data_IF_343862560967
#
_entry.id   IF_343862560967
#
_cell.length_a   1.000
_cell.length_b   1.000
_cell.length_c   1.000
_cell.angle_alpha   90.00
_cell.angle_beta   90.00
_cell.angle_gamma   90.00
#
_symmetry.space_group_name_H-M   'P 1'
#
loop_
_entity.id
_entity.type
_entity.pdbx_description
1 polymer ?
#
# COMPACT_ATOMS: atom_id res chain seq x y z
N UNK A 1 6.08 -1.30 -26.08
CA UNK A 1 6.11 -0.31 -27.27
C UNK A 1 5.07 1.21 -26.31
N UNK A 2 4.58 0.95 -25.54
CA UNK A 2 4.56 2.16 -24.65
C UNK A 2 5.75 2.94 -24.14
N UNK A 3 6.59 1.97 -23.17
CA UNK A 3 7.58 2.72 -22.62
C UNK A 3 8.48 3.26 -23.21
N UNK A 4 9.04 3.00 -24.35
CA UNK A 4 10.07 3.46 -25.61
C UNK A 4 9.58 4.76 -25.77
N UNK A 5 8.45 5.35 -25.76
CA UNK A 5 7.47 6.49 -26.19
C UNK A 5 7.90 7.37 -24.95
N UNK A 6 8.02 7.00 -24.16
CA UNK A 6 8.72 8.47 -23.09
C UNK A 6 9.71 8.44 -22.95
N UNK A 7 10.29 9.75 -23.15
CA UNK A 7 11.82 10.30 -23.53
C UNK A 7 12.43 10.59 -21.65
N UNK A 8 11.46 10.17 -20.80
CA UNK A 8 11.81 10.31 -19.43
C UNK A 8 11.27 9.62 -18.63
N UNK A 9 11.42 8.71 -18.32
CA UNK A 9 11.69 7.94 -16.85
C UNK A 9 12.52 7.84 -15.51
N UNK A 10 11.66 8.79 -14.76
CA UNK A 10 11.98 8.48 -13.76
C UNK A 10 11.55 7.59 -12.19
N UNK A 11 11.83 6.98 -11.72
CA UNK A 11 11.44 5.95 -10.35
C UNK A 11 11.83 7.41 -9.21
N UNK A 12 10.54 6.93 -8.62
CA UNK A 12 10.76 7.52 -7.15
C UNK A 12 11.76 6.99 -6.31
N UNK A 13 12.37 7.45 -5.33
CA UNK A 13 13.37 7.20 -4.11
C UNK A 13 12.72 7.06 -2.78
N UNK A 14 12.48 6.73 -2.04
CA UNK A 14 12.50 7.05 -0.88
C UNK A 14 12.55 8.56 -0.33
N UNK A 15 11.96 9.16 0.45
CA UNK A 15 11.94 10.18 1.03
C UNK A 15 13.03 10.27 2.16
N UNK A 16 13.87 11.58 1.82
CA UNK A 16 15.21 11.44 2.99
C UNK A 16 14.22 11.83 4.10
N UNK A 17 14.69 12.36 5.68
CA UNK A 17 14.21 12.51 6.72
C UNK A 17 14.04 14.16 6.82
N UNK A 18 14.95 14.99 6.07
CA UNK A 18 14.26 16.59 6.39
C UNK A 18 13.14 16.53 4.86
N UNK A 19 12.86 15.93 4.38
CA UNK A 19 12.22 15.90 2.93
C UNK A 19 10.45 15.23 3.22
N UNK A 20 10.75 14.46 4.77
CA UNK A 20 9.19 13.99 5.32
C UNK A 20 9.23 14.85 6.43
N UNK A 21 9.81 15.81 6.93
CA UNK A 21 10.16 16.49 7.96
C UNK A 21 9.05 17.59 7.49
N UNK A 22 9.76 18.19 6.14
CA UNK A 22 8.42 19.11 5.75
C UNK A 22 7.37 19.01 5.55
N UNK A 23 7.42 17.69 4.74
CA UNK A 23 6.00 17.34 4.16
C UNK A 23 4.71 17.15 5.14
N UNK A 24 5.38 16.34 6.36
CA UNK A 24 4.80 16.99 7.70
C UNK A 24 4.55 17.81 8.42
N UNK A 25 5.14 19.14 8.55
CA UNK A 25 4.91 20.51 8.59
C UNK A 25 4.16 21.16 7.88
N UNK A 26 4.33 20.98 6.71
CA UNK A 26 3.16 21.38 5.47
C UNK A 26 2.00 20.88 6.17
N UNK A 27 1.50 19.47 5.83
CA UNK A 27 0.31 18.61 6.29
C UNK A 27 0.13 19.26 7.39
N UNK A 28 0.47 19.76 8.80
CA UNK A 28 0.06 20.27 9.95
C UNK A 28 -0.31 21.50 9.66
N UNK A 29 0.42 22.50 8.86
CA UNK A 29 0.06 23.61 8.42
C UNK A 29 -1.40 23.61 7.84
N UNK A 30 -1.62 23.07 6.87
CA UNK A 30 -2.70 22.53 5.87
C UNK A 30 -3.79 22.07 6.71
N UNK A 31 -3.94 21.30 8.19
CA UNK A 31 -4.59 21.06 8.57
C UNK A 31 -5.06 21.33 9.47
N UNK A 32 -4.37 22.83 10.37
CA UNK A 32 -4.54 23.54 11.33
C UNK A 32 -4.06 22.73 12.61
N UNK A 33 -2.99 21.72 12.88
CA UNK A 33 -2.47 21.13 13.23
C UNK A 33 -1.44 21.85 14.41
N UNK A 34 -1.34 22.15 15.51
CA UNK A 34 0.04 23.12 16.05
C UNK A 34 0.58 21.64 16.38
N UNK A 35 2.07 21.55 15.82
CA UNK A 35 3.08 20.58 15.72
C UNK A 35 4.93 21.32 16.20
N UNK A 36 5.25 20.86 16.82
CA UNK A 36 6.99 21.39 16.60
C UNK A 36 7.58 20.95 15.97
N UNK A 37 8.87 21.34 15.92
CA UNK A 37 9.75 20.82 14.74
C UNK A 37 10.62 19.40 15.30
N UNK A 38 10.51 19.23 15.98
CA UNK A 38 10.98 18.26 17.23
C UNK A 38 9.58 16.94 17.06
N UNK A 39 8.32 17.22 17.50
CA UNK A 39 7.26 16.74 16.63
C UNK A 39 7.57 15.87 15.58
N UNK A 40 7.65 16.56 14.66
CA UNK A 40 7.50 16.30 13.19
C UNK A 40 8.66 15.94 12.40
N UNK A 41 9.84 15.47 13.43
CA UNK A 41 10.85 14.94 13.19
C UNK A 41 10.72 13.46 13.92
N UNK A 42 10.25 13.19 15.01
CA UNK A 42 9.53 12.13 15.44
C UNK A 42 8.85 11.01 14.38
N UNK A 43 7.50 11.82 13.89
CA UNK A 43 6.77 11.52 13.09
C UNK A 43 7.32 10.92 11.45
N UNK A 44 8.03 11.78 11.21
CA UNK A 44 8.94 11.90 9.94
C UNK A 44 10.15 10.19 10.02
N UNK A 45 10.69 9.95 10.97
CA UNK A 45 11.50 9.09 11.48
C UNK A 45 10.28 7.84 11.29
N UNK A 46 9.87 7.87 11.74
CA UNK A 46 8.65 6.66 12.12
C UNK A 46 8.16 6.16 10.60
N UNK A 47 7.87 7.10 9.89
CA UNK A 47 7.01 6.94 8.39
C UNK A 47 7.87 6.23 7.56
N UNK A 48 8.73 5.75 7.53
CA UNK A 48 9.71 4.57 6.55
C UNK A 48 10.05 5.44 5.27
N UNK A 49 10.43 6.57 5.14
CA UNK A 49 10.88 7.30 3.56
C UNK A 49 9.00 7.07 2.82
N UNK A 50 8.15 7.12 3.44
CA UNK A 50 7.02 7.30 2.51
C UNK A 50 6.16 8.59 3.51
N UNK A 51 5.89 9.09 2.61
CA UNK A 51 5.11 10.76 2.72
C UNK A 51 3.66 9.98 3.16
N UNK A 52 2.84 9.34 2.75
CA UNK A 52 1.69 8.49 2.46
C UNK A 52 1.59 8.15 4.39
N UNK A 53 2.79 7.59 5.01
CA UNK A 53 2.86 7.21 6.13
C UNK A 53 2.60 8.09 7.15
N UNK A 54 3.70 9.09 7.02
CA UNK A 54 3.71 10.18 7.15
C UNK A 54 2.62 10.89 7.81
N UNK A 55 1.42 11.00 6.86
CA UNK A 55 0.54 11.78 6.51
C UNK A 55 -0.54 10.95 7.55
N UNK A 56 -0.65 10.21 7.28
CA UNK A 56 -1.74 9.37 8.01
C UNK A 56 -1.21 8.88 9.93
N UNK A 57 0.10 8.99 10.01
CA UNK A 57 0.78 9.14 11.48
C UNK A 57 0.81 10.22 12.07
N UNK A 58 0.57 11.23 11.70
CA UNK A 58 0.09 13.08 11.77
C UNK A 58 -1.19 12.76 11.94
N UNK A 59 -1.96 12.61 11.22
CA UNK A 59 -3.94 12.93 11.97
C UNK A 59 -3.90 11.70 13.27
N UNK A 60 -3.50 10.40 13.06
CA UNK A 60 -3.80 9.88 14.12
C UNK A 60 -3.22 10.15 15.65
N UNK A 61 -1.70 10.70 15.37
CA UNK A 61 -1.36 11.56 16.75
C UNK A 61 -1.82 12.93 17.05
N UNK A 62 -2.07 13.81 15.89
CA UNK A 62 -2.93 14.73 16.26
C UNK A 62 -4.41 14.25 17.32
N UNK A 63 -4.83 13.39 16.89
CA UNK A 63 -5.98 12.34 17.57
C UNK A 63 -5.85 12.46 19.15
N UNK A 64 -4.55 11.87 19.99
CA UNK A 64 -3.71 11.85 21.02
C UNK A 64 -3.88 13.49 21.76
N UNK A 65 -2.77 14.15 20.62
CA UNK A 65 -2.52 15.46 21.37
C UNK A 65 -4.10 16.37 21.65
N UNK A 66 -4.52 16.16 20.73
CA UNK A 66 -6.05 16.97 21.47
C UNK A 66 -7.19 16.16 22.46
N UNK A 67 -6.75 14.97 22.96
CA UNK A 67 -6.87 14.44 24.11
C UNK A 67 -6.49 14.55 25.51
N UNK A 68 -4.95 14.33 24.82
CA UNK A 68 -3.91 14.10 26.12
C UNK A 68 -3.45 15.31 26.91
N UNK A 69 -3.22 16.32 25.81
CA UNK A 69 -2.26 18.01 25.77
C UNK A 69 -3.30 18.79 25.45
N UNK A 70 -2.63 19.55 25.21
CA UNK A 70 -3.11 20.78 24.43
C UNK A 70 -3.39 21.27 23.15
N UNK A 71 -3.29 19.96 22.62
CA UNK A 71 -3.23 20.19 21.11
C UNK A 71 -2.06 20.62 20.18
N UNK A 72 -0.94 20.53 20.78
CA UNK A 72 0.12 20.65 20.53
C UNK A 72 1.20 19.47 20.25
N UNK A 73 1.53 19.02 18.75
CA UNK A 73 2.11 17.74 18.67
C UNK A 73 3.47 17.78 19.16
N UNK A 74 4.36 17.84 20.46
CA UNK A 74 5.39 18.04 20.44
C UNK A 74 6.03 16.18 20.60
N UNK A 75 7.92 16.76 20.61
CA UNK A 75 8.06 14.79 20.65
C UNK A 75 7.89 13.95 21.52
N UNK A 76 7.13 14.70 23.10
CA UNK A 76 6.96 13.55 24.07
C UNK A 76 5.61 13.14 23.21
N UNK A 77 4.52 14.24 23.16
CA UNK A 77 3.10 13.50 23.08
C UNK A 77 3.06 12.61 21.35
N UNK A 78 4.11 13.09 20.28
CA UNK A 78 4.54 12.21 19.25
C UNK A 78 5.30 10.51 19.42
N UNK A 79 5.67 10.60 20.96
CA UNK A 79 6.53 9.25 21.18
C UNK A 79 5.86 8.65 21.62
N UNK A 80 4.83 9.21 22.56
CA UNK A 80 3.70 8.60 23.55
C UNK A 80 2.49 8.10 22.49
N UNK A 81 1.95 8.78 21.84
CA UNK A 81 1.12 8.18 20.73
C UNK A 81 1.35 7.49 19.77
N UNK A 82 2.47 7.02 19.48
CA UNK A 82 3.03 6.20 18.63
C UNK A 82 3.12 4.90 18.95
N UNK A 83 3.91 5.40 20.35
CA UNK A 83 3.75 3.53 21.15
C UNK A 83 2.72 2.96 21.58
N UNK A 84 1.38 4.15 22.12
CA UNK A 84 0.35 3.48 22.38
C UNK A 84 0.06 2.87 21.19
N UNK A 85 -0.12 3.80 19.67
CA UNK A 85 0.11 2.77 18.25
C UNK A 85 0.65 1.13 18.30
N UNK A 86 1.43 1.09 18.98
CA UNK A 86 2.27 -0.16 19.07
C UNK A 86 3.21 0.07 17.98
N UNK A 87 3.96 1.29 17.60
CA UNK A 87 4.89 1.43 16.29
C UNK A 87 5.79 1.80 17.53
N UNK A 88 6.91 0.98 16.84
CA UNK A 88 8.43 1.26 17.92
C UNK A 88 9.33 2.61 17.10
N UNK A 89 10.28 2.70 17.64
CA UNK A 89 11.08 3.65 17.46
C UNK A 89 11.72 3.61 15.86
N UNK A 90 11.64 2.59 14.92
CA UNK A 90 11.68 2.57 13.52
C UNK A 90 11.10 1.88 12.86
N UNK A 91 9.66 2.61 13.34
CA UNK A 91 8.19 2.83 12.30
C UNK A 91 8.23 1.53 12.25
N UNK A 92 8.13 -0.02 12.51
CA UNK A 92 7.34 -0.72 12.79
C UNK A 92 5.98 -0.67 13.51
N UNK A 93 5.07 -1.47 13.03
CA UNK A 93 3.67 -1.83 13.09
C UNK A 93 3.27 -3.17 14.73
N UNK A 94 2.52 -3.64 15.11
CA UNK A 94 2.39 -4.91 15.23
C UNK A 94 1.89 -6.23 14.27
N UNK A 95 1.76 -5.58 12.80
CA UNK A 95 1.57 -6.41 11.99
C UNK A 95 2.95 -7.01 11.67
N UNK A 96 3.99 -5.02 11.39
CA UNK A 96 5.54 -5.44 10.84
C UNK A 96 6.35 -6.93 11.81
N UNK A 97 6.05 -6.84 13.21
CA UNK A 97 6.47 -7.59 13.88
C UNK A 97 6.00 -8.77 13.57
N UNK A 98 4.98 -8.89 13.55
CA UNK A 98 4.52 -10.37 13.44
C UNK A 98 4.85 -10.83 11.92
N UNK A 99 4.75 -10.15 11.11
CA UNK A 99 5.11 -10.78 9.54
C UNK A 99 6.63 -11.24 9.86
N UNK A 100 7.30 -10.34 10.70
CA UNK A 100 8.81 -11.02 10.81
C UNK A 100 9.15 -11.64 11.70
N UNK A 101 8.10 -12.15 13.19
CA UNK A 101 8.83 -13.40 13.51
C UNK A 101 7.88 -14.50 13.22
N UNK A 102 7.33 -14.29 11.81
CA UNK A 102 7.00 -15.62 11.50
C UNK A 102 7.28 -15.89 10.89
N UNK A 103 8.59 -15.21 9.96
CA UNK A 103 9.59 -15.58 8.45
C UNK A 103 10.84 -16.16 9.53
N UNK A 104 10.96 -15.70 10.84
CA UNK A 104 12.23 -16.16 11.65
C UNK A 104 12.10 -17.39 12.02
N UNK A 105 10.82 -16.90 12.90
CA UNK A 105 10.40 -18.46 14.10
C UNK A 105 9.72 -20.05 13.24
N UNK A 106 9.45 -19.48 12.10
CA UNK A 106 8.33 -20.24 11.59
C UNK A 106 9.43 -21.00 9.85
N UNK A 107 9.96 -20.03 10.05
CA UNK A 107 10.81 -20.34 8.15
C UNK A 107 12.03 -20.11 7.94
N UNK A 108 12.70 -20.02 9.43
CA UNK A 108 14.30 -19.79 9.83
C UNK A 108 14.85 -18.56 8.44
N UNK A 109 14.35 -17.70 8.34
CA UNK A 109 14.69 -16.69 7.72
C UNK A 109 14.15 -16.60 5.91
N UNK A 110 14.00 -17.90 5.56
CA UNK A 110 13.79 -18.00 4.12
C UNK A 110 12.40 -16.92 3.60
N UNK A 111 12.63 -17.26 2.51
CA UNK A 111 11.31 -16.27 1.26
C UNK A 111 10.05 -16.81 1.82
N UNK A 112 8.98 -16.40 1.93
CA UNK A 112 7.83 -16.60 2.15
C UNK A 112 6.76 -16.23 1.09
N UNK A 113 5.81 -16.52 1.01
CA UNK A 113 5.08 -15.62 0.41
C UNK A 113 4.26 -15.07 1.46
N UNK A 114 2.67 -13.92 0.59
CA UNK A 114 2.50 -13.24 1.65
C UNK A 114 1.38 -13.87 2.52
N UNK A 115 0.53 -14.76 1.08
CA UNK A 115 -0.58 -15.85 1.37
C UNK A 115 -0.08 -16.17 2.70
N UNK A 116 0.95 -17.14 2.81
CA UNK A 116 1.06 -17.79 3.65
C UNK A 116 1.53 -17.41 5.06
N UNK A 117 1.98 -15.78 5.15
CA UNK A 117 2.60 -15.23 6.46
C UNK A 117 1.28 -15.11 6.64
N UNK A 118 0.15 -13.94 5.40
CA UNK A 118 -1.27 -13.65 6.18
C UNK A 118 -1.92 -14.99 7.19
N UNK A 119 -1.89 -16.21 6.34
CA UNK A 119 -2.32 -17.31 6.91
C UNK A 119 -1.66 -17.45 8.71
N UNK A 120 -0.40 -17.69 8.33
CA UNK A 120 0.90 -18.06 10.22
C UNK A 120 0.20 -16.38 11.08
N UNK A 121 -0.28 -15.46 10.21
CA UNK A 121 -0.45 -14.59 11.98
C UNK A 121 -2.10 -14.21 11.44
N UNK A 122 -3.12 -14.67 11.24
CA UNK A 122 -4.09 -15.17 11.09
C UNK A 122 -5.18 -13.60 10.76
N UNK A 123 -4.18 -12.78 9.59
CA UNK A 123 -4.62 -11.01 9.08
C UNK A 123 -4.87 -11.53 7.83
N UNK A 124 -6.01 -10.95 7.43
CA UNK A 124 -6.36 -10.51 5.93
C UNK A 124 -4.65 -10.24 5.22
N UNK A 125 -4.59 -10.91 4.48
CA UNK A 125 -3.45 -10.78 2.82
C UNK A 125 -3.36 -9.06 3.05
N UNK A 126 -4.42 -8.38 2.34
CA UNK A 126 -4.87 -7.65 2.23
C UNK A 126 -4.29 -6.16 3.29
N UNK A 127 -4.40 -6.90 4.55
CA UNK A 127 -3.94 -6.12 5.89
C UNK A 127 -2.49 -5.67 5.96
N UNK A 128 -1.90 -6.49 5.53
CA UNK A 128 -0.61 -6.51 5.25
C UNK A 128 -0.49 -5.93 3.70
N UNK A 129 -0.30 -5.86 3.11
CA UNK A 129 -0.31 -5.34 1.41
C UNK A 129 -0.69 -4.22 1.64
N UNK A 130 -1.44 -3.45 2.45
CA UNK A 130 -2.33 -2.00 2.35
C UNK A 130 -0.98 -1.08 2.87
N UNK A 131 -0.10 -1.73 3.86
CA UNK A 131 0.93 -0.94 4.63
C UNK A 131 2.10 -0.77 3.81
N UNK A 132 2.27 -1.36 2.33
CA UNK A 132 3.50 -1.30 1.86
C UNK A 132 3.12 -1.18 0.34
N UNK A 133 2.42 -1.00 -0.06
CA UNK A 133 2.51 -0.74 -1.76
C UNK A 133 1.53 0.40 -1.81
N UNK A 134 1.73 1.24 -2.82
CA UNK A 134 0.74 2.44 -2.96
C UNK A 134 0.49 2.20 -4.43
N UNK A 135 0.14 0.69 -4.65
CA UNK A 135 -0.99 0.26 -6.27
C UNK A 135 -2.26 -0.20 -5.54
N UNK A 136 -2.81 0.15 -5.80
CA UNK A 136 -4.53 0.49 -5.89
C UNK A 136 -4.84 -1.20 -5.23
N UNK A 137 -6.08 -1.20 -4.41
CA UNK A 137 -6.23 -1.98 -3.95
C UNK A 137 -7.73 -2.72 -5.25
N UNK A 138 -8.00 -1.99 -6.17
CA UNK A 138 -7.97 -2.13 -7.52
C UNK A 138 -7.74 -2.75 -8.77
N UNK A 139 -6.14 -2.52 -8.68
CA UNK A 139 -5.48 -3.29 -9.57
C UNK A 139 -5.50 -4.29 -9.44
N UNK A 140 -5.46 -5.08 -8.22
CA UNK A 140 -5.43 -6.70 -7.91
C UNK A 140 -7.00 -7.46 -7.79
N UNK A 141 -7.60 -6.26 -7.63
CA UNK A 141 -9.30 -6.89 -7.76
C UNK A 141 -9.51 -7.00 -8.85
N UNK A 142 -9.34 -6.45 -9.89
CA UNK A 142 -9.34 -6.46 -11.56
C UNK A 142 -8.91 -7.98 -11.66
N UNK A 143 -7.87 -8.23 -11.36
CA UNK A 143 -7.18 -9.17 -11.64
C UNK A 143 -7.71 -10.64 -11.10
N UNK A 144 -7.72 -10.47 -10.28
CA UNK A 144 -8.35 -11.46 -9.25
C UNK A 144 -10.25 -11.95 -9.55
N UNK A 145 -11.01 -10.25 -10.05
CA UNK A 145 -12.05 -10.56 -10.65
C UNK A 145 -12.10 -11.35 -12.27
N UNK A 146 -11.05 -11.38 -12.36
CA UNK A 146 -10.54 -11.79 -14.07
C UNK A 146 -10.40 -13.61 -13.77
N UNK A 147 -9.65 -13.92 -12.92
CA UNK A 147 -8.75 -15.01 -12.60
C UNK A 147 -9.91 -15.63 -11.74
N UNK A 148 -10.63 -15.59 -11.28
CA UNK A 148 -11.27 -15.80 -9.46
C UNK A 148 -12.85 -16.19 -9.85
N UNK A 149 -13.40 -15.68 -10.97
CA UNK A 149 -14.59 -15.33 -11.30
C UNK A 149 -15.18 -15.69 -12.71
N UNK A 150 -14.13 -15.38 -13.46
CA UNK A 150 -14.00 -16.08 -15.09
C UNK A 150 -13.12 -16.72 -15.30
N UNK A 151 -12.65 -17.41 -14.73
CA UNK A 151 -11.56 -18.13 -15.01
C UNK A 151 -10.25 -17.55 -16.15
N UNK A 152 -9.88 -16.77 -16.35
CA UNK A 152 -8.74 -15.96 -16.24
C UNK A 152 -9.35 -15.09 -18.13
N UNK A 153 -11.01 -14.88 -17.92
CA UNK A 153 -11.28 -14.57 -19.10
C UNK A 153 -11.25 -14.98 -20.28
N UNK A 154 -12.29 -14.22 -21.53
CA UNK A 154 -12.37 -12.78 -21.56
C UNK A 154 -13.42 -12.12 -20.83
N UNK A 155 -13.23 -11.35 -20.12
CA UNK A 155 -14.27 -10.29 -19.23
C UNK A 155 -14.39 -9.33 -19.94
N UNK A 156 -16.18 -8.29 -20.14
CA UNK A 156 -16.56 -7.18 -20.83
C UNK A 156 -15.76 -5.98 -19.59
N UNK A 157 -15.57 -4.80 -19.87
CA UNK A 157 -15.22 -3.66 -18.35
C UNK A 157 -16.26 -3.73 -17.42
N UNK A 158 -17.46 -3.53 -18.43
CA UNK A 158 -18.76 -3.47 -17.93
C UNK A 158 -18.45 -4.25 -16.61
N UNK A 159 -18.40 -5.69 -16.31
CA UNK A 159 -19.02 -6.55 -15.90
C UNK A 159 -17.84 -6.62 -14.69
N UNK A 160 -16.30 -6.24 -14.78
CA UNK A 160 -15.34 -5.64 -14.14
C UNK A 160 -15.71 -4.83 -13.27
N UNK A 161 -16.02 -3.53 -13.69
CA UNK A 161 -16.46 -2.57 -13.22
C UNK A 161 -17.63 -2.61 -12.08
N UNK A 162 -18.36 -3.63 -12.43
CA UNK A 162 -19.35 -3.88 -11.17
C UNK A 162 -19.24 -4.75 -10.58
N UNK A 163 -18.62 -5.73 -10.79
CA UNK A 163 -17.80 -6.56 -10.02
C UNK A 163 -17.63 -6.13 -9.01
N UNK A 164 -15.97 -5.12 -9.31
CA UNK A 164 -15.36 -4.41 -8.12
C UNK A 164 -16.04 -2.91 -7.33
N UNK A 165 -17.07 -2.65 -8.09
CA UNK A 165 -17.90 -1.14 -8.14
C UNK A 165 -16.69 -0.34 -8.14
N UNK A 166 -16.50 -0.35 -8.72
CA UNK A 166 -15.74 0.45 -9.38
C UNK A 166 -16.15 1.39 -11.13
N UNK A 167 -16.03 2.70 -11.45
CA UNK A 167 -16.19 3.35 -12.79
C UNK A 167 -15.38 3.00 -13.68
N UNK A 168 -16.20 2.09 -15.16
CA UNK A 168 -15.47 1.76 -16.38
C UNK A 168 -14.12 3.13 -16.67
N UNK A 169 -14.76 3.92 -16.65
CA UNK A 169 -13.41 4.77 -17.37
C UNK A 169 -12.27 5.20 -16.33
N UNK A 170 -12.44 4.59 -14.82
CA UNK A 170 -11.25 4.47 -14.21
C UNK A 170 -10.22 3.39 -14.24
N UNK A 171 -11.43 2.45 -14.81
CA UNK A 171 -10.79 0.95 -15.03
C UNK A 171 -9.50 1.57 -16.22
N UNK A 172 -10.12 1.97 -16.85
CA UNK A 172 -9.90 1.62 -18.77
C UNK A 172 -8.48 2.63 -18.64
N UNK A 173 -8.96 3.99 -18.10
CA UNK A 173 -7.76 4.65 -18.48
C UNK A 173 -7.05 5.19 -17.14
N UNK A 174 -6.88 4.85 -15.71
CA UNK A 174 -6.13 4.71 -14.82
C UNK A 174 -5.31 3.27 -14.71
N UNK A 175 -6.41 2.24 -14.11
CA UNK A 175 -5.74 0.79 -14.05
C UNK A 175 -4.96 0.09 -14.75
N UNK A 176 -6.11 0.12 -16.38
CA UNK A 176 -5.55 -1.07 -17.12
C UNK A 176 -4.48 -0.15 -18.09
N UNK A 177 -3.91 0.78 -18.27
CA UNK A 177 -2.66 1.11 -19.05
C UNK A 177 -1.40 0.43 -18.41
N UNK A 178 -1.45 0.72 -16.80
CA UNK A 178 -0.39 -0.09 -15.85
C UNK A 178 -0.12 -1.24 -15.93
N UNK A 179 -1.65 -2.21 -15.61
CA UNK A 179 -1.81 -3.71 -15.69
C UNK A 179 -1.37 -4.26 -16.62
N UNK A 180 -1.76 -3.79 -17.93
CA UNK A 180 -1.18 -3.94 -19.57
C UNK A 180 0.44 -3.77 -19.46
N UNK A 181 0.88 -2.65 -19.08
CA UNK A 181 2.37 -2.21 -19.13
C UNK A 181 3.27 -3.59 -18.28
N UNK A 182 3.08 -4.27 -16.90
CA UNK A 182 3.57 -5.07 -16.08
C UNK A 182 3.50 -6.40 -16.79
N UNK A 183 2.33 -6.51 -17.99
CA UNK A 183 2.17 -7.77 -18.87
C UNK A 183 1.15 -8.49 -17.93
N UNK A 184 0.40 -8.39 -16.87
CA UNK A 184 -0.57 -8.98 -16.23
C UNK A 184 -2.34 -8.86 -16.66
N UNK A 185 -2.22 -7.99 -18.13
CA UNK A 185 -3.34 -7.82 -18.65
C UNK A 185 -3.14 -7.61 -19.98
N UNK A 186 -4.25 -8.69 -20.67
CA UNK A 186 -4.34 -8.85 -22.06
C UNK A 186 -5.68 -8.00 -22.86
N UNK A 187 -5.67 -7.37 -23.68
CA UNK A 187 -7.08 -6.86 -24.09
C UNK A 187 -7.34 -7.96 -25.91
N UNK A 188 -8.17 -8.59 -25.52
CA UNK A 188 -9.21 -9.07 -26.95
C UNK A 188 -10.14 -8.12 -27.35
N UNK A 189 -10.41 -9.07 -28.45
CA UNK A 189 -12.29 -8.10 -29.02
C UNK A 189 -13.17 -8.62 -27.75
N UNK A 190 -13.54 -9.95 -27.24
CA UNK A 190 -13.76 -10.46 -26.26
C UNK A 190 -13.98 -9.80 -24.72
N UNK A 191 -12.87 -8.77 -24.56
CA UNK A 191 -12.64 -8.63 -23.44
C UNK A 191 -11.51 -8.55 -22.66
N UNK A 192 -11.25 -8.23 -21.36
CA UNK A 192 -9.83 -8.57 -20.70
C UNK A 192 -9.38 -9.69 -20.69
N UNK A 193 -8.25 -10.19 -20.30
CA UNK A 193 -7.93 -11.43 -20.31
C UNK A 193 -6.33 -11.27 -19.09
N UNK A 194 -6.54 -12.46 -18.11
CA UNK A 194 -5.35 -12.63 -17.22
C UNK A 194 -4.14 -13.33 -17.70
N UNK A 195 -2.78 -12.48 -18.15
CA UNK A 195 -1.65 -13.28 -18.70
C UNK A 195 -1.14 -14.48 -17.83
N UNK A 196 -0.62 -15.24 -17.99
CA UNK A 196 0.39 -16.00 -16.92
C UNK A 196 0.94 -15.33 -16.19
N UNK A 197 1.34 -14.19 -16.19
CA UNK A 197 2.50 -13.67 -15.32
C UNK A 197 1.67 -12.92 -14.45
N UNK A 198 0.10 -12.82 -14.35
CA UNK A 198 -0.86 -12.45 -13.41
C UNK A 198 -0.95 -13.57 -12.35
N UNK A 199 -1.00 -14.69 -13.10
CA UNK A 199 -1.26 -16.09 -12.20
C UNK A 199 0.15 -16.05 -10.89
N UNK A 200 1.13 -15.84 -11.65
CA UNK A 200 2.18 -16.44 -11.19
C UNK A 200 2.35 -14.93 -10.19
N UNK A 201 1.96 -13.81 -10.68
CA UNK A 201 1.79 -12.51 -9.59
C UNK A 201 1.06 -12.67 -7.86
N UNK A 202 -0.16 -13.77 -8.53
CA UNK A 202 -0.65 -13.43 -7.70
C UNK A 202 -1.05 -14.80 -6.77
N UNK A 203 0.32 -15.53 -7.31
CA UNK A 203 0.22 -17.08 -6.57
C UNK A 203 -0.61 -18.32 -6.70
N UNK A 204 -1.28 -17.87 -7.82
CA UNK A 204 -3.00 -18.51 -8.58
C UNK A 204 -2.36 -19.98 -9.80
N UNK A 205 -2.21 -21.22 -8.99
CA UNK A 205 -2.21 -22.41 -9.82
C UNK A 205 -3.16 -21.72 -11.29
N UNK A 206 -2.44 -21.35 -12.66
CA UNK A 206 -3.57 -21.29 -14.11
C UNK A 206 -3.85 -23.03 -13.83
N UNK A 207 -5.12 -23.26 -13.65
CA UNK A 207 -6.02 -24.12 -13.74
C UNK A 207 -5.84 -24.69 -15.47
N UNK A 208 -4.90 -25.27 -15.61
CA UNK A 208 -5.26 -25.71 -17.33
C UNK A 208 -5.73 -26.20 -18.14
N UNK A 209 -6.37 -25.59 -18.69
CA UNK A 209 -6.92 -26.13 -20.41
C UNK A 209 -6.21 -26.76 -21.04
#
# INVERSE_FOLDING_TARGET
PLRDRFGIINRLEYYKQPELEFIVTRAAEILHIGIEPTGASEIARRSRGTPRIANRLLKRVRDFAQVIGDGVITQSIADDALQRLYIDKEGLDRIDRRVLECIIEKYDGGPVGIDTIAAAISEERDTIEDVYEPYDRIDRRVLECIIGNYDGGPVGIDTIAAAISEERDTIEDVYEPYLMQLGFLGRTPRGRVATKLAYEHLGISQTGK
#
